data_IF_622221612425
#
_entry.id   IF_622221612425
#
_cell.length_a   1.000
_cell.length_b   1.000
_cell.length_c   1.000
_cell.angle_alpha   90.00
_cell.angle_beta   90.00
_cell.angle_gamma   90.00
#
_symmetry.space_group_name_H-M   'P 1'
#
loop_
_entity.id
_entity.type
_entity.pdbx_description
1 polymer ?
#
# COMPACT_ATOMS: atom_id res chain seq x y z
N UNK A 1 4.93 -17.31 -7.89
CA UNK A 1 5.90 -16.70 -9.04
C UNK A 1 5.09 -14.68 -9.66
N UNK A 2 3.65 -15.40 -10.22
CA UNK A 2 3.06 -14.01 -11.03
C UNK A 2 2.44 -13.22 -9.76
N UNK A 3 2.42 -13.71 -8.43
CA UNK A 3 1.98 -12.60 -7.01
C UNK A 3 3.05 -11.53 -6.70
N UNK A 4 4.25 -12.03 -6.74
CA UNK A 4 5.42 -11.46 -6.07
C UNK A 4 5.64 -10.61 -7.00
N UNK A 5 5.71 -11.37 -8.31
CA UNK A 5 6.03 -10.10 -9.84
C UNK A 5 4.88 -8.83 -9.36
N UNK A 6 3.84 -8.99 -9.52
CA UNK A 6 2.94 -7.94 -9.35
C UNK A 6 2.90 -7.21 -8.29
N UNK A 7 3.07 -7.73 -6.83
CA UNK A 7 3.78 -6.59 -5.85
C UNK A 7 4.88 -5.78 -5.91
N UNK A 8 6.34 -6.22 -6.52
CA UNK A 8 7.07 -5.86 -6.93
C UNK A 8 7.02 -4.58 -8.39
N UNK A 9 5.75 -4.57 -9.10
CA UNK A 9 5.98 -4.00 -10.04
C UNK A 9 4.48 -2.54 -9.66
N UNK A 10 3.62 -2.72 -8.93
CA UNK A 10 2.92 -1.87 -8.46
C UNK A 10 3.61 -0.97 -6.93
N UNK A 11 4.97 -1.57 -6.24
CA UNK A 11 5.77 -1.21 -5.37
C UNK A 11 6.23 -0.03 -5.95
N UNK A 12 7.00 -0.22 -7.16
CA UNK A 12 7.97 0.52 -8.58
C UNK A 12 7.33 1.79 -8.62
N UNK A 13 5.30 1.49 -9.40
CA UNK A 13 4.85 2.10 -9.67
C UNK A 13 4.28 3.33 -8.92
N UNK A 14 3.87 2.88 -7.71
CA UNK A 14 3.71 3.48 -6.40
C UNK A 14 4.94 4.47 -6.00
N UNK A 15 6.47 4.07 -6.04
CA UNK A 15 7.58 4.88 -5.70
C UNK A 15 7.48 5.89 -6.97
N UNK A 16 6.96 5.78 -7.89
CA UNK A 16 7.46 6.88 -9.05
C UNK A 16 6.20 7.84 -8.97
N UNK A 17 5.17 7.29 -8.31
CA UNK A 17 3.54 8.32 -8.51
C UNK A 17 3.94 9.01 -7.24
N UNK A 18 4.64 8.43 -6.01
CA UNK A 18 4.34 9.04 -4.32
C UNK A 18 5.93 9.06 -4.43
N UNK A 19 6.68 10.59 -4.97
CA UNK A 19 7.71 10.30 -4.81
C UNK A 19 8.47 10.80 -3.24
N UNK A 20 7.55 11.77 -2.54
CA UNK A 20 8.08 11.81 -1.15
C UNK A 20 8.20 10.72 -0.29
N UNK A 21 6.93 9.52 -0.58
CA UNK A 21 7.03 8.84 0.04
C UNK A 21 7.97 7.32 -0.32
N UNK A 22 8.75 7.40 -1.62
CA UNK A 22 9.40 6.69 -2.18
C UNK A 22 10.08 5.78 -1.31
N UNK A 23 11.21 6.14 -0.16
CA UNK A 23 11.77 5.15 0.68
C UNK A 23 10.84 4.54 1.19
N UNK A 24 9.96 4.68 2.11
CA UNK A 24 9.02 3.81 3.26
C UNK A 24 8.42 2.96 2.02
N UNK A 25 7.86 3.35 0.85
CA UNK A 25 7.10 2.66 -0.55
C UNK A 25 7.82 1.08 -0.59
N UNK A 26 9.55 1.52 -0.73
CA UNK A 26 10.56 0.51 -1.05
C UNK A 26 11.09 -0.29 -0.11
N UNK A 27 10.80 0.19 1.54
CA UNK A 27 11.21 -0.49 2.46
C UNK A 27 9.88 -1.29 3.26
N UNK A 28 8.55 -0.76 3.04
CA UNK A 28 7.66 -1.73 3.53
C UNK A 28 7.51 -2.91 2.86
N UNK A 29 7.80 -3.51 4.00
CA UNK A 29 7.17 -5.21 3.79
C UNK A 29 6.11 -5.92 5.02
N UNK A 30 5.38 -5.03 5.14
CA UNK A 30 3.96 -6.00 5.86
C UNK A 30 3.43 -6.57 4.74
N UNK A 31 2.34 -7.35 4.99
CA UNK A 31 1.69 -8.28 4.01
C UNK A 31 0.51 -7.50 3.53
N UNK A 32 0.23 -6.68 4.42
CA UNK A 32 -0.93 -5.88 3.96
C UNK A 32 -0.68 -5.09 3.39
N UNK A 33 0.50 -4.37 3.51
CA UNK A 33 1.09 -3.46 2.37
C UNK A 33 1.47 -3.54 0.98
N UNK A 34 1.82 -4.85 0.62
CA UNK A 34 2.31 -5.78 -0.18
C UNK A 34 1.63 -5.97 -0.92
N UNK A 35 -0.19 -6.36 -0.27
CA UNK A 35 -1.56 -6.71 -0.60
C UNK A 35 -2.28 -5.33 -1.66
N UNK A 36 -2.13 -4.29 -0.82
CA UNK A 36 -2.05 -2.89 -1.65
C UNK A 36 -1.24 -2.99 -2.88
N UNK A 37 0.10 -2.84 -2.86
CA UNK A 37 1.20 -2.97 -3.90
C UNK A 37 0.24 -3.78 -4.90
N UNK A 38 -0.29 -5.22 -4.72
CA UNK A 38 -0.59 -6.17 -5.65
C UNK A 38 -1.62 -5.23 -6.06
N UNK A 39 -2.95 -4.83 -5.72
CA UNK A 39 -3.97 -4.50 -5.72
C UNK A 39 -3.50 -2.96 -6.88
N UNK A 40 -2.83 -2.03 -6.67
CA UNK A 40 -2.51 -1.10 -7.48
C UNK A 40 -1.99 -1.41 -8.83
N UNK A 41 -1.29 -2.27 -8.91
CA UNK A 41 -0.63 -3.07 -10.05
C UNK A 41 -1.71 -3.81 -11.39
N UNK A 42 -2.50 -4.62 -10.34
CA UNK A 42 -3.76 -4.62 -11.07
C UNK A 42 -4.70 -4.04 -11.54
N UNK A 43 -4.80 -2.87 -10.83
CA UNK A 43 -6.33 -1.65 -11.13
C UNK A 43 -5.27 -0.57 -12.72
N UNK A 44 -4.11 -0.75 -12.32
CA UNK A 44 -3.17 -0.08 -13.52
C UNK A 44 -3.42 -1.00 -14.55
N UNK A 45 -3.13 -2.44 -14.67
CA UNK A 45 -3.45 -3.14 -15.59
C UNK A 45 -4.44 -3.21 -16.41
N UNK A 46 -5.56 -3.01 -15.73
CA UNK A 46 -6.76 -2.86 -16.46
C UNK A 46 -7.22 -1.60 -16.75
N UNK A 47 -6.56 -0.53 -16.11
CA UNK A 47 -6.45 0.32 -16.76
C UNK A 47 -6.12 0.84 -18.25
N UNK A 48 -4.75 0.58 -18.31
CA UNK A 48 -3.97 0.78 -19.35
C UNK A 48 -4.79 -0.32 -20.36
N UNK A 49 -5.31 -1.61 -20.27
CA UNK A 49 -5.94 -2.57 -21.10
C UNK A 49 -7.35 -1.73 -21.66
N UNK A 50 -8.46 -0.95 -20.63
CA UNK A 50 -9.05 0.08 -21.04
C UNK A 50 -8.83 0.95 -22.11
N UNK A 51 -7.82 1.74 -21.45
CA UNK A 51 -7.28 2.40 -22.64
C UNK A 51 -6.51 2.50 -23.90
N UNK A 52 -6.43 1.58 -24.02
CA UNK A 52 -5.83 0.91 -25.40
C UNK A 52 -7.07 0.55 -26.20
N UNK A 53 -8.38 0.02 -25.64
CA UNK A 53 -9.06 -0.21 -26.22
C UNK A 53 -9.96 1.01 -26.93
N UNK A 54 -9.91 2.14 -26.47
CA UNK A 54 -10.40 3.89 -26.55
C UNK A 54 -11.63 3.75 -26.87
N UNK A 55 -12.41 2.46 -26.16
CA UNK A 55 -13.76 2.87 -26.66
C UNK A 55 -15.14 3.38 -25.56
N UNK A 56 -14.41 3.49 -24.11
CA UNK A 56 -15.15 4.19 -23.05
C UNK A 56 -14.37 4.49 -22.10
N UNK A 57 -15.04 6.28 -22.56
CA UNK A 57 -14.09 7.18 -21.52
C UNK A 57 -14.56 6.95 -20.27
N UNK A 58 -15.91 6.72 -19.41
CA UNK A 58 -16.22 6.89 -18.51
C UNK A 58 -15.40 5.56 -17.79
N UNK A 59 -15.45 4.31 -18.28
CA UNK A 59 -14.85 3.02 -17.72
C UNK A 59 -13.37 3.40 -17.48
N UNK A 60 -12.19 4.10 -18.55
CA UNK A 60 -10.90 4.93 -17.97
C UNK A 60 -10.85 5.85 -16.54
N UNK A 61 -12.25 6.44 -16.96
CA UNK A 61 -12.55 7.06 -15.55
C UNK A 61 -12.62 6.60 -14.16
N UNK A 62 -13.23 5.85 -14.51
CA UNK A 62 -13.43 4.81 -13.20
C UNK A 62 -12.18 4.42 -12.54
N UNK A 63 -11.41 3.41 -13.65
CA UNK A 63 -10.22 2.64 -13.18
C UNK A 63 -9.29 3.74 -12.81
N UNK A 64 -8.94 4.65 -13.36
CA UNK A 64 -8.31 5.92 -12.73
C UNK A 64 -8.77 6.35 -11.48
N UNK A 65 -9.70 6.48 -10.65
CA UNK A 65 -10.85 6.82 -9.81
C UNK A 65 -10.71 5.57 -9.07
N UNK A 66 -10.38 4.35 -9.29
CA UNK A 66 -9.84 3.28 -8.49
C UNK A 66 -8.31 3.25 -8.34
N UNK A 67 -7.56 3.53 -9.22
CA UNK A 67 -5.91 3.94 -8.67
C UNK A 67 -5.80 4.51 -7.97
N UNK A 68 -6.05 5.75 -8.13
CA UNK A 68 -6.16 7.04 -6.81
C UNK A 68 -7.00 6.61 -5.51
N UNK A 69 -8.15 6.02 -5.53
CA UNK A 69 -8.45 5.70 -4.21
C UNK A 69 -7.08 4.51 -2.97
N UNK A 70 -6.71 3.70 -3.95
CA UNK A 70 -5.63 2.93 -4.12
C UNK A 70 -4.34 3.68 -3.47
N UNK A 71 -3.83 4.59 -4.31
CA UNK A 71 -2.73 4.97 -3.62
C UNK A 71 -2.99 6.13 -2.66
N UNK A 72 -4.64 6.40 -2.26
CA UNK A 72 -4.27 7.02 -1.21
C UNK A 72 -4.87 5.94 0.31
N UNK A 73 -5.19 4.57 0.39
CA UNK A 73 -4.98 3.48 0.92
C UNK A 73 -3.53 3.39 1.74
N UNK A 74 -3.03 3.26 0.45
CA UNK A 74 -1.39 3.09 0.42
C UNK A 74 -0.35 4.53 1.15
N UNK A 75 -0.70 5.58 1.08
CA UNK A 75 -0.72 6.93 1.90
C UNK A 75 -0.68 6.42 3.28
N UNK A 76 -2.09 6.01 4.43
CA UNK A 76 -2.70 5.78 5.21
C UNK A 76 -1.42 4.39 5.50
N UNK A 77 -1.22 3.69 4.81
CA UNK A 77 -1.00 2.12 5.48
C UNK A 77 0.68 2.63 5.57
N UNK A 78 1.34 3.86 4.85
CA UNK A 78 2.61 3.57 5.43
C UNK A 78 2.84 4.58 6.51
N UNK A 79 1.87 5.42 7.13
CA UNK A 79 2.21 6.46 8.27
C UNK A 79 1.64 5.78 8.78
N UNK A 80 0.77 5.00 9.31
CA UNK A 80 -0.14 4.12 10.22
C UNK A 80 1.37 3.39 11.05
N UNK A 81 1.25 3.42 11.98
CA UNK A 81 2.32 2.44 12.63
C UNK A 81 1.76 0.72 12.88
N UNK A 82 2.49 0.12 12.21
CA UNK A 82 2.16 -1.76 12.03
C UNK A 82 1.45 -1.52 13.36
N UNK A 83 0.69 -2.35 13.37
CA UNK A 83 -0.42 -2.99 15.08
C UNK A 83 0.63 -3.38 15.52
N UNK A 84 1.98 -4.56 15.01
CA UNK A 84 2.81 -4.75 15.51
C UNK A 84 3.73 -3.81 16.29
N UNK A 85 4.31 -2.50 15.72
CA UNK A 85 4.91 -1.63 16.39
C UNK A 85 3.92 -1.09 17.46
N UNK A 86 2.66 -0.61 17.50
CA UNK A 86 2.20 -0.94 18.66
C UNK A 86 2.07 -1.56 19.85
N UNK A 87 1.68 -2.55 19.53
CA UNK A 87 2.08 -4.38 20.59
C UNK A 87 3.81 -3.98 21.33
N UNK A 88 4.24 -3.43 20.61
CA UNK A 88 5.73 -3.79 20.79
C UNK A 88 5.91 -2.56 22.24
N UNK A 89 5.34 -1.44 22.17
CA UNK A 89 5.47 -0.10 22.60
C UNK A 89 4.80 -0.37 24.07
N UNK A 90 3.47 -1.82 24.13
CA UNK A 90 2.79 -1.98 25.50
C UNK A 90 3.59 -3.09 26.09
N UNK A 91 4.83 -2.67 26.89
CA UNK A 91 5.30 -3.58 27.89
C UNK A 91 4.45 -2.97 29.06
N UNK A 92 3.71 -4.06 29.97
CA UNK A 92 3.56 -4.02 31.22
C UNK A 92 4.77 -4.81 32.17
N UNK A 93 5.26 -3.57 32.18
CA UNK A 93 6.41 -3.24 33.44
C UNK A 93 5.66 -2.14 34.91
N UNK A 94 5.95 -2.55 36.08
CA UNK A 94 6.30 -3.36 37.25
C UNK A 94 5.32 -3.52 38.15
N UNK A 95 4.88 -4.61 38.98
CA UNK A 95 3.92 -4.51 40.45
C UNK A 95 5.28 -3.93 41.36
N UNK A 96 4.59 -2.28 41.43
CA UNK A 96 5.22 -1.81 42.52
C UNK A 96 5.27 -2.62 44.32
N UNK A 97 6.18 -3.31 44.64
CA UNK A 97 6.77 -3.98 45.47
C UNK A 97 7.34 -3.18 46.18
N UNK A 98 6.77 -2.30 47.38
CA UNK A 98 7.48 -2.04 48.30
C UNK A 98 6.88 -1.86 49.85
N UNK A 99 6.53 -2.93 50.69
CA UNK A 99 6.14 -2.79 51.70
C UNK A 99 7.37 -1.99 52.85
N UNK A 100 6.77 -1.48 53.85
CA UNK A 100 7.71 -0.93 54.75
C UNK A 100 6.81 -0.08 55.50
#
# INVERSE_FOLDING_TARGET
MARSNRREAGRRRLAMRLPEMRKLIMEARDPWQLELFEAYQMAVEARDAVRRRRFDLKLVREYDETCFEIEKHVIRAIHEPSARDMALQHKPGEPSDLGG
#
